data_IF_375280758887
#
_entry.id   IF_375280758887
#
_cell.length_a   1.000
_cell.length_b   1.000
_cell.length_c   1.000
_cell.angle_alpha   90.00
_cell.angle_beta   90.00
_cell.angle_gamma   90.00
#
_symmetry.space_group_name_H-M   'P 1'
#
loop_
_entity.id
_entity.type
_entity.pdbx_description
1 polymer ?
#
# COMPACT_ATOMS: atom_id res chain seq x y z
N UNK A 1 12.74 25.06 -45.79
CA UNK A 1 14.07 24.35 -46.27
C UNK A 1 13.87 24.70 -47.57
N UNK A 2 14.94 25.03 -48.22
CA UNK A 2 14.57 25.55 -49.54
C UNK A 2 15.76 24.36 -50.43
N UNK A 3 15.58 24.29 -51.44
CA UNK A 3 16.83 23.37 -52.35
C UNK A 3 17.15 24.45 -53.40
N UNK A 4 18.51 24.50 -53.16
CA UNK A 4 19.43 25.76 -54.33
C UNK A 4 19.98 25.04 -55.43
N UNK A 5 20.60 23.91 -55.54
CA UNK A 5 20.97 23.28 -56.44
C UNK A 5 21.24 21.70 -56.66
N UNK A 6 21.15 21.01 -57.57
CA UNK A 6 21.04 19.86 -58.13
C UNK A 6 22.05 19.60 -59.02
N UNK A 7 23.17 18.63 -58.51
CA UNK A 7 23.99 18.10 -60.02
C UNK A 7 23.96 16.84 -60.10
N UNK A 8 24.14 16.65 -61.20
CA UNK A 8 23.61 15.59 -61.43
C UNK A 8 24.81 15.00 -62.25
N UNK A 9 25.57 13.60 -62.60
CA UNK A 9 26.67 12.82 -63.27
C UNK A 9 26.41 11.77 -63.88
N UNK A 10 26.31 11.01 -64.79
CA UNK A 10 25.74 10.09 -65.29
C UNK A 10 24.55 9.31 -64.47
N UNK A 11 23.56 10.49 -64.04
CA UNK A 11 22.39 10.05 -63.79
C UNK A 11 20.95 10.10 -64.21
N UNK A 12 20.51 9.02 -64.46
CA UNK A 12 19.34 8.76 -65.43
C UNK A 12 19.79 9.12 -67.41
N UNK A 13 19.01 9.85 -67.33
CA UNK A 13 19.36 10.74 -68.74
C UNK A 13 20.29 11.56 -69.15
N UNK A 14 21.42 12.22 -67.79
CA UNK A 14 21.56 13.10 -67.97
C UNK A 14 23.58 12.76 -67.57
N UNK A 15 24.50 13.05 -68.59
CA UNK A 15 25.63 12.82 -68.65
C UNK A 15 26.34 13.58 -67.81
N UNK A 16 25.84 14.95 -67.60
CA UNK A 16 26.59 16.00 -67.03
C UNK A 16 25.88 17.45 -66.49
N UNK A 17 24.73 17.55 -65.79
CA UNK A 17 23.92 18.43 -65.59
C UNK A 17 23.86 19.21 -64.10
N UNK A 18 23.67 20.78 -64.00
CA UNK A 18 24.30 21.32 -62.92
C UNK A 18 22.46 22.63 -63.08
N UNK A 19 21.48 22.19 -62.29
CA UNK A 19 19.69 22.85 -62.45
C UNK A 19 20.46 23.61 -60.80
N UNK A 20 20.02 25.39 -60.92
CA UNK A 20 19.98 26.05 -59.69
C UNK A 20 18.63 26.45 -59.53
N UNK A 21 18.18 26.12 -58.50
CA UNK A 21 16.49 26.17 -57.91
C UNK A 21 16.56 28.22 -57.36
N UNK A 22 16.46 28.94 -57.70
CA UNK A 22 15.95 30.40 -57.48
C UNK A 22 15.28 30.26 -56.53
N UNK A 23 15.16 31.39 -55.58
CA UNK A 23 13.29 31.50 -54.77
C UNK A 23 12.63 31.88 -55.27
N UNK A 24 11.39 31.68 -55.21
CA UNK A 24 10.53 31.73 -56.01
C UNK A 24 9.50 30.42 -56.10
N UNK A 25 9.21 30.60 -57.48
CA UNK A 25 8.38 29.39 -58.38
C UNK A 25 9.40 29.39 -59.28
N UNK A 26 9.65 28.21 -59.44
CA UNK A 26 10.58 27.41 -60.80
C UNK A 26 9.73 26.85 -61.49
N UNK A 27 9.66 27.22 -62.56
CA UNK A 27 8.78 25.81 -63.51
C UNK A 27 9.95 25.25 -64.73
N UNK A 28 10.06 23.92 -64.84
CA UNK A 28 10.78 23.11 -65.59
C UNK A 28 9.82 22.39 -66.87
N UNK A 29 10.80 23.75 -68.25
CA UNK A 29 9.77 22.65 -68.74
C UNK A 29 10.42 22.28 -69.91
N UNK A 30 9.80 21.47 -71.06
CA UNK A 30 10.61 19.95 -71.85
C UNK A 30 9.53 19.11 -72.29
N UNK A 31 10.10 18.12 -73.39
CA UNK A 31 8.94 17.28 -73.80
C UNK A 31 9.04 16.20 -72.90
N UNK A 32 7.64 14.85 -72.68
CA UNK A 32 8.05 13.97 -72.38
C UNK A 32 9.26 13.20 -72.48
N UNK A 33 10.32 12.51 -71.40
CA UNK A 33 11.24 11.57 -71.60
C UNK A 33 12.62 12.75 -71.55
N UNK A 34 12.20 13.80 -71.65
CA UNK A 34 13.26 14.76 -71.46
C UNK A 34 14.21 15.43 -70.20
N UNK A 35 13.92 14.10 -69.02
CA UNK A 35 14.78 13.85 -67.56
C UNK A 35 14.39 14.68 -67.03
N UNK A 36 12.56 15.47 -66.64
CA UNK A 36 12.10 16.71 -66.08
C UNK A 36 11.90 15.67 -64.60
N UNK A 37 11.40 14.58 -64.60
CA UNK A 37 11.19 13.72 -63.64
C UNK A 37 12.36 13.25 -62.82
N UNK A 38 13.81 13.13 -63.97
CA UNK A 38 14.77 12.70 -63.16
C UNK A 38 15.31 13.79 -62.24
N UNK A 39 15.58 14.90 -62.63
CA UNK A 39 16.16 15.76 -61.88
C UNK A 39 15.03 15.65 -60.23
N UNK A 40 13.62 15.58 -60.25
CA UNK A 40 12.90 15.66 -58.95
C UNK A 40 13.77 14.10 -58.34
N UNK A 41 13.95 13.48 -59.18
CA UNK A 41 13.89 12.10 -58.60
C UNK A 41 15.59 12.44 -58.04
N UNK A 42 16.18 13.09 -58.55
CA UNK A 42 17.87 13.47 -57.96
C UNK A 42 17.60 14.05 -56.85
N UNK A 43 16.78 14.74 -56.70
CA UNK A 43 16.54 15.58 -55.45
C UNK A 43 16.11 14.45 -54.33
N UNK A 44 14.59 13.65 -54.24
CA UNK A 44 14.48 12.71 -53.28
C UNK A 44 15.26 11.45 -52.91
N UNK A 45 16.22 11.13 -54.14
CA UNK A 45 17.13 10.35 -53.95
C UNK A 45 18.20 11.15 -53.19
N UNK A 46 19.07 11.94 -53.35
CA UNK A 46 20.00 12.69 -52.30
C UNK A 46 19.39 13.09 -50.97
N UNK A 47 18.56 13.38 -50.39
CA UNK A 47 17.67 13.50 -49.48
C UNK A 47 17.39 12.26 -48.35
N UNK A 48 16.62 11.47 -49.36
CA UNK A 48 15.75 10.43 -48.55
C UNK A 48 16.45 9.22 -49.41
N UNK A 49 17.04 8.66 -50.37
CA UNK A 49 17.45 7.48 -50.86
C UNK A 49 15.96 7.13 -51.89
N UNK A 50 14.77 8.21 -51.73
CA UNK A 50 13.60 7.64 -52.23
C UNK A 50 13.38 7.73 -54.14
N UNK A 51 13.08 7.19 -54.77
CA UNK A 51 12.85 7.46 -56.10
C UNK A 51 11.84 6.44 -56.83
N UNK A 52 11.05 6.79 -57.58
CA UNK A 52 10.47 6.14 -58.66
C UNK A 52 10.64 4.76 -59.29
N UNK A 53 12.12 4.27 -59.40
CA UNK A 53 12.62 3.66 -60.28
C UNK A 53 13.43 1.95 -60.20
N UNK A 54 12.79 1.83 -59.28
CA UNK A 54 12.69 0.04 -58.35
C UNK A 54 14.37 -0.16 -57.68
N UNK A 55 15.32 0.08 -58.03
CA UNK A 55 16.82 -0.49 -57.89
C UNK A 55 17.52 0.95 -58.00
N UNK A 56 18.88 1.27 -56.89
CA UNK A 56 19.29 2.06 -57.33
C UNK A 56 20.36 2.03 -59.15
N UNK A 57 20.53 0.83 -59.48
CA UNK A 57 21.55 0.64 -60.42
C UNK A 57 20.33 1.25 -61.85
N UNK A 58 19.51 1.16 -61.75
CA UNK A 58 18.77 1.88 -62.81
C UNK A 58 19.00 3.74 -63.13
N UNK A 59 19.15 4.18 -61.59
CA UNK A 59 19.56 5.68 -61.17
C UNK A 59 20.85 6.21 -62.46
N UNK A 60 21.87 5.06 -62.85
CA UNK A 60 22.79 4.93 -63.72
C UNK A 60 22.97 4.91 -64.70
N UNK A 61 23.56 5.95 -65.49
CA UNK A 61 23.08 6.25 -67.02
C UNK A 61 24.05 4.56 -67.37
N UNK A 62 22.97 4.55 -68.50
CA UNK A 62 23.14 2.82 -69.41
C UNK A 62 24.65 3.54 -69.57
N UNK A 63 25.35 2.41 -69.76
CA UNK A 63 26.91 2.06 -70.02
C UNK A 63 27.41 2.41 -68.87
N UNK A 64 26.97 2.99 -68.16
CA UNK A 64 28.43 3.99 -67.05
C UNK A 64 28.39 3.42 -66.30
N UNK A 65 29.90 3.28 -65.98
CA UNK A 65 30.32 2.56 -64.25
C UNK A 65 29.75 2.87 -62.92
N UNK A 66 29.69 4.54 -62.74
CA UNK A 66 29.13 4.99 -61.81
C UNK A 66 27.90 5.96 -61.93
N UNK A 67 27.57 6.46 -61.28
CA UNK A 67 26.94 8.05 -61.26
C UNK A 67 27.15 8.93 -59.78
N UNK A 68 26.87 9.90 -60.07
CA UNK A 68 27.09 11.04 -58.86
C UNK A 68 25.86 11.83 -58.66
N UNK A 69 25.29 12.30 -57.87
CA UNK A 69 24.46 12.80 -57.43
C UNK A 69 24.28 13.81 -56.33
N UNK A 70 24.22 15.01 -56.22
CA UNK A 70 24.23 16.13 -55.32
C UNK A 70 23.26 16.89 -55.45
N UNK A 71 22.87 17.78 -54.10
CA UNK A 71 21.95 18.65 -53.53
C UNK A 71 22.91 19.38 -52.61
N UNK A 72 22.55 20.80 -53.21
CA UNK A 72 22.63 22.10 -52.19
C UNK A 72 21.12 22.12 -52.03
N UNK A 73 20.88 22.34 -50.06
CA UNK A 73 19.82 23.22 -49.80
C UNK A 73 19.77 23.79 -48.64
N UNK A 74 18.75 24.80 -47.91
CA UNK A 74 19.41 25.69 -47.06
C UNK A 74 18.09 25.15 -45.95
N UNK A 75 18.63 25.48 -44.82
CA UNK A 75 18.18 24.97 -43.94
C UNK A 75 17.97 26.25 -42.67
N UNK A 76 17.50 26.80 -42.27
CA UNK A 76 17.41 28.02 -41.27
C UNK A 76 18.89 28.93 -41.18
N UNK A 77 18.84 29.14 -42.83
CA UNK A 77 19.96 29.69 -43.08
C UNK A 77 21.23 29.72 -43.20
N UNK A 78 21.27 28.22 -42.84
CA UNK A 78 22.38 27.26 -43.09
C UNK A 78 22.75 26.86 -44.85
N UNK A 79 23.31 26.44 -45.08
CA UNK A 79 23.36 25.84 -46.28
C UNK A 79 24.29 23.90 -46.08
N UNK A 80 23.49 23.30 -46.38
CA UNK A 80 24.18 22.18 -46.68
C UNK A 80 24.31 21.44 -48.13
N UNK A 81 25.37 20.41 -47.92
CA UNK A 81 25.34 19.41 -49.96
C UNK A 81 25.42 18.09 -49.22
N UNK A 82 24.68 17.44 -49.63
CA UNK A 82 24.61 16.05 -49.73
C UNK A 82 25.31 15.73 -51.12
N UNK A 83 26.07 14.97 -50.97
CA UNK A 83 26.53 14.11 -52.59
C UNK A 83 26.96 12.46 -52.12
N UNK A 84 26.00 12.02 -53.34
CA UNK A 84 26.05 10.66 -53.40
C UNK A 84 27.06 9.80 -54.65
N UNK A 85 27.30 8.73 -54.38
CA UNK A 85 28.37 7.88 -55.31
C UNK A 85 27.95 6.70 -55.55
N UNK A 86 27.21 6.42 -56.96
CA UNK A 86 26.47 5.28 -56.91
C UNK A 86 27.46 4.20 -58.07
N UNK A 87 27.41 2.62 -57.38
CA UNK A 87 28.33 2.30 -58.23
C UNK A 87 27.42 0.96 -58.60
N UNK A 88 27.29 0.11 -59.92
CA UNK A 88 26.76 -1.53 -59.70
C UNK A 88 27.30 -2.20 -59.21
N UNK A 89 26.10 -2.97 -58.41
CA UNK A 89 26.66 -4.03 -57.35
C UNK A 89 27.41 -3.63 -55.98
N UNK A 90 27.37 -2.04 -55.64
CA UNK A 90 28.11 -1.88 -54.87
C UNK A 90 27.01 -0.68 -53.57
N UNK A 91 27.04 -0.74 -51.98
CA UNK A 91 26.26 0.51 -51.28
C UNK A 91 26.98 1.54 -52.17
N UNK A 92 25.75 2.24 -51.95
CA UNK A 92 25.80 3.88 -52.28
C UNK A 92 26.53 4.20 -51.00
N UNK A 93 27.26 5.08 -52.00
CA UNK A 93 28.23 5.91 -50.79
C UNK A 93 27.94 7.50 -50.61
N UNK A 94 27.51 8.20 -49.35
CA UNK A 94 27.64 9.72 -49.17
C UNK A 94 28.68 10.33 -48.80
N UNK A 95 28.25 11.59 -49.01
CA UNK A 95 29.17 12.82 -47.84
C UNK A 95 27.84 13.82 -47.37
N UNK A 96 27.79 14.22 -46.40
CA UNK A 96 26.97 15.55 -45.76
C UNK A 96 27.66 16.27 -45.50
N UNK A 97 27.59 17.64 -45.28
CA UNK A 97 28.80 18.45 -45.24
C UNK A 97 27.70 19.69 -45.01
N UNK A 98 28.32 20.50 -44.00
CA UNK A 98 27.16 22.35 -44.17
C UNK A 98 28.67 23.20 -44.50
N UNK A 99 28.57 24.24 -45.85
CA UNK A 99 28.71 24.53 -46.67
C UNK A 99 29.55 25.78 -46.23
N UNK A 100 29.02 26.27 -45.02
CA UNK A 100 29.26 27.14 -44.73
C UNK A 100 30.44 27.35 -43.65
N UNK A 101 30.60 26.11 -42.74
CA UNK A 101 31.88 25.53 -42.23
C UNK A 101 32.91 25.06 -42.64
N UNK A 102 32.52 24.17 -43.81
CA UNK A 102 33.38 23.73 -45.16
C UNK A 102 33.41 22.46 -44.39
N UNK A 103 32.83 21.63 -42.57
CA UNK A 103 32.92 20.49 -42.22
C UNK A 103 32.37 19.45 -42.56
N UNK A 104 32.90 17.65 -42.91
CA UNK A 104 31.41 17.41 -42.88
C UNK A 104 30.92 16.77 -41.24
N UNK A 105 29.59 16.67 -41.70
CA UNK A 105 28.43 16.30 -40.57
C UNK A 105 28.52 14.83 -40.19
N UNK A 106 29.16 14.54 -40.70
CA UNK A 106 29.47 12.42 -40.76
C UNK A 106 30.74 12.40 -41.52
N UNK A 107 31.12 11.01 -41.01
CA UNK A 107 32.45 10.08 -41.24
C UNK A 107 32.15 10.43 -42.70
N UNK A 108 33.28 11.11 -43.76
CA UNK A 108 33.36 10.90 -45.28
C UNK A 108 32.80 9.42 -46.31
N UNK A 109 32.19 8.93 -46.74
CA UNK A 109 31.80 7.49 -47.71
C UNK A 109 31.26 7.36 -46.26
N UNK A 110 29.61 7.73 -45.92
CA UNK A 110 29.30 6.89 -44.95
C UNK A 110 27.83 6.39 -45.79
N UNK A 111 26.94 5.38 -45.32
CA UNK A 111 26.05 5.02 -46.32
C UNK A 111 24.83 5.71 -45.52
N UNK A 112 23.70 5.09 -45.90
CA UNK A 112 22.11 5.35 -45.91
C UNK A 112 21.86 5.90 -44.37
N UNK A 113 22.16 4.34 -43.42
CA UNK A 113 21.64 4.28 -42.32
C UNK A 113 22.03 5.38 -41.67
N UNK A 114 23.16 6.43 -42.09
CA UNK A 114 23.70 7.32 -41.12
C UNK A 114 23.13 8.56 -41.47
N UNK A 115 23.73 8.76 -43.10
CA UNK A 115 23.43 10.27 -43.67
C UNK A 115 21.85 10.52 -43.70
N UNK A 116 20.54 9.56 -43.87
CA UNK A 116 19.43 9.89 -43.91
C UNK A 116 18.84 10.71 -42.38
N UNK A 117 19.13 9.90 -41.25
CA UNK A 117 18.74 10.49 -40.04
C UNK A 117 19.40 12.10 -39.66
N UNK A 118 20.60 12.06 -40.05
CA UNK A 118 20.92 13.76 -40.00
C UNK A 118 20.58 14.37 -40.63
N UNK A 119 20.49 14.08 -41.94
CA UNK A 119 19.66 14.90 -43.10
C UNK A 119 17.78 14.58 -42.07
N UNK A 120 17.26 13.57 -41.67
CA UNK A 120 15.91 14.13 -40.94
C UNK A 120 15.94 14.87 -40.18
N UNK A 121 16.94 14.80 -39.13
CA UNK A 121 16.82 16.08 -38.10
C UNK A 121 17.29 17.40 -38.53
N UNK A 122 17.74 17.93 -39.38
CA UNK A 122 17.82 19.09 -39.88
C UNK A 122 17.33 19.73 -40.19
N UNK A 123 16.62 18.79 -41.32
CA UNK A 123 15.54 19.54 -42.29
C UNK A 123 14.12 19.78 -40.92
N UNK A 124 13.95 18.22 -40.20
CA UNK A 124 13.07 18.20 -39.16
C UNK A 124 11.80 17.49 -39.89
N UNK A 125 12.21 16.98 -40.94
CA UNK A 125 10.89 16.15 -41.04
C UNK A 125 11.59 15.06 -42.00
N UNK A 126 11.18 13.66 -41.87
CA UNK A 126 11.33 12.27 -42.07
C UNK A 126 10.90 12.10 -43.72
N UNK A 127 11.33 10.91 -44.33
CA UNK A 127 11.40 10.74 -45.37
C UNK A 127 9.82 10.94 -45.86
N UNK A 128 9.07 10.20 -45.33
CA UNK A 128 7.42 9.69 -45.29
C UNK A 128 6.68 11.40 -45.45
N UNK A 129 6.77 12.30 -44.54
CA UNK A 129 6.58 13.63 -44.63
C UNK A 129 6.86 14.10 -45.74
N UNK A 130 8.19 14.37 -46.29
CA UNK A 130 8.74 14.88 -47.20
C UNK A 130 8.01 14.25 -48.56
N UNK A 131 7.61 13.10 -48.85
CA UNK A 131 7.32 12.12 -49.90
C UNK A 131 5.43 12.97 -49.94
N UNK A 132 4.76 13.19 -48.82
CA UNK A 132 3.49 13.22 -49.02
C UNK A 132 3.12 14.24 -48.82
N UNK A 133 4.02 15.40 -48.10
CA UNK A 133 3.46 17.09 -47.50
C UNK A 133 4.47 17.95 -48.62
N UNK A 134 5.96 17.52 -48.66
CA UNK A 134 6.41 18.40 -49.80
C UNK A 134 6.87 18.63 -51.40
N UNK A 135 7.07 16.74 -51.40
CA UNK A 135 7.23 16.50 -52.91
C UNK A 135 5.19 15.66 -53.12
N UNK A 136 5.08 16.56 -54.41
CA UNK A 136 3.89 15.49 -54.89
C UNK A 136 4.45 15.40 -56.28
N UNK A 137 3.93 13.82 -56.48
CA UNK A 137 4.47 13.29 -57.81
C UNK A 137 3.12 13.17 -58.29
N UNK A 138 3.62 13.10 -59.43
CA UNK A 138 2.16 13.19 -60.67
C UNK A 138 1.10 12.33 -60.16
N UNK A 139 0.09 12.72 -60.18
CA UNK A 139 -1.26 11.22 -59.72
C UNK A 139 -1.51 11.04 -58.40
N UNK A 140 -0.42 12.09 -57.22
CA UNK A 140 -0.60 11.66 -55.82
C UNK A 140 -1.64 13.03 -55.31
N UNK A 141 -1.83 13.99 -55.65
CA UNK A 141 -2.90 14.91 -55.60
C UNK A 141 -4.54 14.38 -55.70
N UNK A 142 -4.78 13.28 -56.82
CA UNK A 142 -5.69 12.79 -57.29
C UNK A 142 -5.74 11.92 -56.13
N UNK A 143 -4.92 10.79 -55.66
CA UNK A 143 -4.92 9.99 -54.41
C UNK A 143 -5.59 10.23 -53.56
N UNK A 144 -4.93 11.18 -52.61
CA UNK A 144 -5.73 12.10 -51.60
C UNK A 144 -6.94 13.04 -51.81
N UNK A 145 -7.76 12.92 -53.03
CA UNK A 145 -9.25 12.90 -53.13
C UNK A 145 -9.87 11.85 -52.93
N UNK A 146 -9.63 10.41 -54.00
CA UNK A 146 -9.82 9.29 -54.31
C UNK A 146 -9.65 8.71 -52.82
N UNK A 147 -8.76 8.42 -51.81
CA UNK A 147 -8.39 7.81 -50.86
C UNK A 147 -9.63 8.11 -50.20
N UNK A 148 -9.93 6.68 -49.33
CA UNK A 148 -10.84 6.37 -47.97
C UNK A 148 -10.99 7.83 -47.21
N UNK A 149 -12.20 7.99 -46.43
CA UNK A 149 -11.53 9.14 -45.14
C UNK A 149 -11.09 8.84 -44.35
N UNK A 150 -10.68 7.38 -43.84
CA UNK A 150 -9.87 6.81 -42.76
C UNK A 150 -8.22 6.98 -43.13
N UNK A 151 -8.24 6.41 -44.50
CA UNK A 151 -6.49 6.94 -45.04
C UNK A 151 -5.94 7.95 -45.19
N UNK A 152 -6.99 9.20 -45.52
CA UNK A 152 -7.14 10.30 -45.72
C UNK A 152 -6.62 11.02 -44.59
N UNK A 153 -7.24 10.93 -43.40
CA UNK A 153 -7.30 11.40 -41.82
C UNK A 153 -5.48 10.42 -41.41
N UNK A 154 -5.27 9.62 -41.97
CA UNK A 154 -3.95 8.98 -41.47
C UNK A 154 -2.62 9.83 -42.29
N UNK A 155 -2.71 10.29 -43.65
CA UNK A 155 -1.96 10.80 -43.92
C UNK A 155 -1.74 12.39 -43.58
N UNK A 156 -2.98 13.13 -43.64
CA UNK A 156 -2.98 14.54 -42.47
C UNK A 156 -2.50 14.40 -41.26
N UNK A 157 -3.02 13.05 -40.29
CA UNK A 157 -2.04 12.78 -39.04
C UNK A 157 -0.53 13.09 -39.39
N UNK A 158 -0.20 12.55 -39.65
CA UNK A 158 1.74 12.29 -40.66
C UNK A 158 2.01 13.49 -40.81
N UNK A 159 1.22 14.37 -41.95
CA UNK A 159 1.48 15.70 -42.23
C UNK A 159 1.82 16.91 -41.06
N UNK A 160 0.65 16.58 -39.93
CA UNK A 160 0.49 17.17 -39.00
C UNK A 160 1.09 17.17 -37.65
N UNK A 161 1.84 16.02 -37.56
CA UNK A 161 2.75 15.57 -36.77
C UNK A 161 1.84 15.13 -35.59
N UNK A 162 0.53 14.61 -35.99
CA UNK A 162 -0.43 13.76 -34.79
C UNK A 162 0.18 12.97 -34.66
N UNK A 163 0.67 11.65 -35.33
CA UNK A 163 0.91 10.85 -34.93
C UNK A 163 2.07 10.56 -33.71
N UNK A 164 3.04 11.20 -33.31
CA UNK A 164 3.52 11.88 -32.41
C UNK A 164 3.25 12.13 -31.43
N UNK A 165 2.27 13.03 -31.43
CA UNK A 165 1.29 13.02 -29.87
C UNK A 165 0.49 11.83 -29.57
N UNK A 166 -0.55 11.58 -30.71
CA UNK A 166 -0.84 9.71 -30.70
C UNK A 166 0.16 9.07 -29.85
N UNK A 167 1.27 8.28 -30.35
CA UNK A 167 2.20 7.77 -29.91
C UNK A 167 2.47 8.04 -28.44
N UNK A 168 2.92 9.19 -28.06
CA UNK A 168 2.69 9.89 -26.83
C UNK A 168 1.45 9.95 -25.63
N UNK A 169 0.44 10.25 -26.50
CA UNK A 169 -0.41 9.41 -25.52
C UNK A 169 -1.01 8.00 -25.01
N UNK A 170 -0.10 7.16 -26.28
CA UNK A 170 -0.43 6.03 -26.06
C UNK A 170 0.72 5.49 -25.14
N UNK A 171 1.50 5.40 -24.60
CA UNK A 171 2.77 5.94 -24.05
C UNK A 171 2.07 6.53 -22.57
N UNK A 172 1.77 7.26 -22.33
CA UNK A 172 1.56 7.66 -20.79
C UNK A 172 0.19 7.07 -20.49
N UNK A 173 -0.41 5.92 -20.87
CA UNK A 173 -1.73 5.38 -20.67
C UNK A 173 -1.62 4.77 -19.59
N UNK A 174 -0.31 3.85 -19.91
CA UNK A 174 -0.08 3.01 -18.96
C UNK A 174 0.46 3.67 -17.31
N UNK A 175 1.84 4.64 -17.21
CA UNK A 175 2.08 5.53 -16.51
C UNK A 175 0.53 5.91 -15.40
N UNK A 176 -0.28 6.26 -16.55
CA UNK A 176 -1.56 7.24 -15.48
C UNK A 176 -2.34 5.83 -15.15
N UNK A 177 -2.33 4.74 -15.91
CA UNK A 177 -3.14 3.89 -14.94
C UNK A 177 -2.26 2.94 -13.78
N UNK A 178 -1.19 3.07 -13.93
CA UNK A 178 -0.39 2.39 -12.32
C UNK A 178 -0.16 3.64 -11.17
N UNK A 179 -0.48 5.03 -11.55
CA UNK A 179 -0.61 6.17 -10.99
C UNK A 179 -2.34 5.96 -9.92
N UNK A 180 -3.12 5.69 -10.96
CA UNK A 180 -4.31 5.50 -10.78
C UNK A 180 -4.76 4.26 -9.35
N UNK A 181 -4.32 3.47 -9.51
CA UNK A 181 -3.99 1.97 -8.84
C UNK A 181 -3.21 1.96 -7.74
N UNK A 182 -2.33 2.88 -8.02
CA UNK A 182 -1.86 3.24 -6.51
C UNK A 182 -2.44 4.10 -5.70
N UNK A 183 -3.10 5.31 -6.52
CA UNK A 183 -3.82 6.33 -5.79
C UNK A 183 -5.10 4.99 -4.85
N UNK A 184 -5.81 4.29 -5.40
CA UNK A 184 -6.76 3.64 -5.27
C UNK A 184 -6.43 2.83 -3.69
N UNK A 185 -4.63 2.03 -4.07
CA UNK A 185 -4.45 1.09 -2.76
C UNK A 185 -4.29 2.19 -1.56
N UNK A 186 -3.42 3.28 -1.48
CA UNK A 186 -3.04 3.95 -0.78
C UNK A 186 -4.59 4.87 0.30
N UNK A 187 -5.63 4.95 -0.76
CA UNK A 187 -6.95 4.97 -0.68
C UNK A 187 -7.73 4.18 0.45
N UNK A 188 -7.16 2.72 0.45
CA UNK A 188 -7.98 1.90 0.69
C UNK A 188 -7.12 1.36 2.24
N UNK A 189 -5.73 1.59 2.18
CA UNK A 189 -4.78 1.72 3.42
C UNK A 189 -5.52 2.72 4.02
N UNK A 190 -5.25 3.89 3.67
CA UNK A 190 -6.11 5.11 4.51
C UNK A 190 -7.77 4.74 5.70
N UNK A 191 -8.24 4.30 4.86
CA UNK A 191 -9.40 3.89 5.40
C UNK A 191 -9.66 2.40 6.53
N UNK A 192 -8.21 1.94 6.04
CA UNK A 192 -8.20 0.59 7.30
C UNK A 192 -7.19 1.24 8.44
N UNK A 193 -6.27 2.33 8.14
CA UNK A 193 -6.07 3.40 9.71
C UNK A 193 -6.98 4.15 10.14
N UNK A 194 -7.69 4.16 9.37
CA UNK A 194 -8.99 5.00 10.61
C UNK A 194 -9.82 4.47 11.54
N UNK A 195 -10.61 3.08 10.41
CA UNK A 195 -10.90 1.90 11.11
C UNK A 195 -10.13 1.79 12.16
N UNK A 196 -8.85 1.53 11.91
CA UNK A 196 -8.27 0.81 13.31
C UNK A 196 -8.36 1.66 14.81
N UNK A 197 -8.00 3.20 14.13
CA UNK A 197 -7.79 4.33 15.00
C UNK A 197 -9.07 4.32 15.79
N UNK A 198 -10.09 4.19 15.41
CA UNK A 198 -11.55 3.86 15.93
C UNK A 198 -11.87 3.13 17.00
N UNK A 199 -11.20 1.73 16.43
CA UNK A 199 -11.15 0.86 17.30
C UNK A 199 -10.24 0.67 18.43
N UNK A 200 -9.44 1.26 18.20
CA UNK A 200 -8.11 1.86 19.21
C UNK A 200 -8.97 2.64 20.34
N UNK A 201 -10.17 3.29 19.95
CA UNK A 201 -10.32 4.53 21.00
C UNK A 201 -11.27 3.65 21.51
N UNK A 202 -12.07 3.53 21.06
CA UNK A 202 -12.87 2.23 21.67
C UNK A 202 -12.66 1.39 22.50
N UNK A 203 -11.34 0.37 22.53
CA UNK A 203 -10.71 -0.51 23.34
C UNK A 203 -10.20 0.27 24.46
N UNK A 204 -9.45 1.43 24.40
CA UNK A 204 -9.36 2.34 25.52
C UNK A 204 -10.29 2.77 26.33
N UNK A 205 -11.87 3.44 25.71
CA UNK A 205 -13.19 3.38 26.93
C UNK A 205 -13.50 2.50 27.06
N UNK A 206 -13.08 1.03 26.98
CA UNK A 206 -13.29 -0.09 26.99
C UNK A 206 -12.53 -0.34 28.47
N UNK A 207 -11.29 -0.22 28.22
CA UNK A 207 -10.39 -0.41 29.13
C UNK A 207 -10.34 0.50 30.17
N UNK A 208 -10.83 1.26 30.06
CA UNK A 208 -10.71 2.70 31.27
C UNK A 208 -12.30 1.94 32.26
N UNK A 209 -13.05 1.46 31.43
CA UNK A 209 -14.43 1.18 32.62
C UNK A 209 -14.63 0.18 32.77
N UNK A 210 -13.63 -0.99 32.40
CA UNK A 210 -12.98 -1.89 33.42
C UNK A 210 -12.25 -2.04 34.33
N UNK A 211 -11.10 -1.32 33.98
CA UNK A 211 -10.26 -0.57 35.39
C UNK A 211 -11.11 -0.19 36.71
N UNK A 212 -12.01 0.94 35.90
CA UNK A 212 -13.06 2.05 36.95
C UNK A 212 -13.83 0.49 38.45
N UNK A 213 -14.37 -0.59 36.90
CA UNK A 213 -14.96 -1.27 37.66
C UNK A 213 -13.95 -2.92 38.84
N UNK A 214 -12.97 -2.64 38.17
CA UNK A 214 -11.80 -3.55 39.26
C UNK A 214 -11.79 -3.25 40.16
N UNK A 215 -11.51 -1.19 39.99
CA UNK A 215 -11.09 -1.13 41.76
C UNK A 215 -12.34 -1.00 42.40
N UNK A 216 -13.19 -0.61 41.89
CA UNK A 216 -14.47 -0.76 42.63
C UNK A 216 -14.77 -2.25 43.64
N UNK A 217 -14.96 -3.27 42.57
CA UNK A 217 -14.42 -4.56 43.26
C UNK A 217 -13.29 -4.73 44.23
N UNK A 218 -12.04 -4.41 44.08
CA UNK A 218 -10.99 -4.55 45.01
C UNK A 218 -11.55 -3.70 46.48
N UNK A 219 -12.11 -2.59 46.25
CA UNK A 219 -12.34 -2.30 47.34
C UNK A 219 -14.07 -2.53 47.97
N UNK A 220 -14.69 -2.95 47.48
CA UNK A 220 -15.86 -4.57 47.85
C UNK A 220 -15.35 -5.33 48.91
N UNK A 221 -14.13 -6.04 48.10
CA UNK A 221 -13.67 -7.28 48.37
C UNK A 221 -12.41 -6.82 49.81
N UNK A 222 -11.93 -5.81 49.86
CA UNK A 222 -11.81 -5.00 50.93
C UNK A 222 -12.20 -4.73 51.91
N UNK A 223 -13.33 -4.47 52.15
CA UNK A 223 -14.27 -3.76 52.93
C UNK A 223 -15.28 -5.64 53.47
N UNK A 224 -15.68 -6.36 52.40
CA UNK A 224 -16.32 -7.76 53.50
C UNK A 224 -14.72 -8.85 53.77
N UNK A 225 -13.54 -8.42 53.27
CA UNK A 225 -12.63 -9.18 53.88
C UNK A 225 -12.60 -8.58 55.59
N UNK A 226 -12.28 -7.32 55.40
CA UNK A 226 -12.64 -6.44 57.02
C UNK A 226 -13.80 -6.92 58.20
N UNK A 227 -14.93 -6.95 57.24
CA UNK A 227 -16.33 -7.40 57.91
C UNK A 227 -16.27 -8.89 58.17
N UNK A 228 -15.58 -10.07 57.61
CA UNK A 228 -15.10 -11.32 57.80
C UNK A 228 -14.31 -11.68 59.02
N UNK A 229 -13.15 -10.92 58.86
CA UNK A 229 -12.15 -10.59 60.09
C UNK A 229 -13.09 -10.06 61.51
N UNK A 230 -13.29 -9.06 61.22
CA UNK A 230 -14.45 -8.91 62.39
C UNK A 230 -15.35 -9.70 62.97
N UNK A 231 -16.68 -10.40 61.85
CA UNK A 231 -17.10 -11.56 62.48
C UNK A 231 -16.38 -12.98 62.93
N UNK A 232 -14.97 -13.27 62.69
CA UNK A 232 -14.39 -13.96 62.82
C UNK A 232 -13.91 -14.04 64.42
N UNK A 233 -13.49 -12.67 64.27
CA UNK A 233 -12.98 -12.26 66.55
C UNK A 233 -14.71 -12.57 66.60
N UNK A 234 -15.62 -11.68 66.56
CA UNK A 234 -16.22 -12.15 67.60
C UNK A 234 -17.05 -13.56 67.73
N UNK A 235 -16.79 -14.23 67.05
CA UNK A 235 -17.44 -15.94 66.62
C UNK A 235 -16.46 -16.08 67.64
N UNK A 236 -15.07 -16.36 67.73
CA UNK A 236 -13.97 -16.38 68.67
C UNK A 236 -14.37 -16.20 69.98
N UNK A 237 -14.86 -14.88 70.67
CA UNK A 237 -15.33 -14.90 71.99
C UNK A 237 -16.49 -15.34 72.02
N UNK A 238 -17.60 -15.41 71.48
CA UNK A 238 -18.91 -16.39 71.88
C UNK A 238 -18.22 -17.58 72.11
N UNK A 239 -17.69 -18.36 71.03
CA UNK A 239 -16.98 -19.55 71.53
C UNK A 239 -16.48 -19.57 73.19
N UNK A 240 -15.62 -18.66 73.45
CA UNK A 240 -14.74 -18.78 74.77
C UNK A 240 -16.17 -18.57 75.45
N UNK A 241 -16.57 -17.64 75.31
CA UNK A 241 -17.83 -17.22 76.33
C UNK A 241 -18.90 -18.99 76.60
N UNK A 242 -19.23 -19.09 75.21
CA UNK A 242 -19.56 -20.54 75.58
C UNK A 242 -18.59 -21.88 76.50
N UNK A 243 -17.53 -22.12 75.89
CA UNK A 243 -16.82 -22.95 76.83
C UNK A 243 -16.68 -22.44 78.12
N UNK A 244 -16.91 -21.17 79.06
CA UNK A 244 -16.78 -20.51 80.22
C UNK A 244 -18.43 -21.31 80.44
N UNK A 245 -19.71 -20.67 79.94
CA UNK A 245 -20.39 -21.48 80.31
C UNK A 245 -20.77 -22.73 80.51
N UNK A 246 -19.87 -23.73 79.72
CA UNK A 246 -20.28 -25.08 79.78
C UNK A 246 -19.82 -25.47 81.06
N UNK A 247 -18.29 -24.53 81.49
CA UNK A 247 -17.42 -25.18 82.45
C UNK A 247 -18.32 -24.90 84.08
N UNK A 248 -18.96 -23.69 83.93
CA UNK A 248 -19.87 -22.98 85.12
C UNK A 248 -21.35 -23.90 85.18
N UNK A 249 -22.03 -24.41 84.04
CA UNK A 249 -22.69 -25.23 84.32
C UNK A 249 -22.37 -26.96 84.98
N UNK A 250 -21.16 -27.43 84.61
CA UNK A 250 -20.66 -28.38 85.46
C UNK A 250 -20.43 -28.02 86.83
N UNK A 251 -19.65 -27.18 86.65
CA UNK A 251 -19.33 -26.84 88.53
C UNK A 251 -20.91 -26.74 89.34
N UNK A 252 -21.63 -26.32 88.65
CA UNK A 252 -23.22 -25.90 89.23
C UNK A 252 -23.76 -26.94 88.97
N UNK A 253 -23.57 -28.13 88.23
CA UNK A 253 -23.68 -29.56 88.85
C UNK A 253 -23.25 -30.28 89.59
N UNK A 254 -22.14 -30.51 90.00
CA UNK A 254 -20.83 -30.82 90.68
C UNK A 254 -21.49 -30.25 92.22
N UNK A 255 -21.92 -29.18 92.57
CA UNK A 255 -22.13 -28.38 93.34
C UNK A 255 -23.58 -28.93 93.97
N UNK A 256 -24.54 -28.74 93.07
CA UNK A 256 -25.79 -29.49 93.64
C UNK A 256 -25.65 -30.65 94.10
N UNK A 257 -25.04 -31.19 93.14
CA UNK A 257 -25.22 -32.97 93.92
C UNK A 257 -24.35 -32.92 95.46
N UNK A 258 -23.33 -32.04 95.28
CA UNK A 258 -22.28 -32.16 96.66
C UNK A 258 -23.45 -31.58 97.88
N UNK A 259 -24.30 -30.17 97.41
CA UNK A 259 -25.13 -30.14 98.33
C UNK A 259 -26.40 -30.73 98.85
N UNK A 260 -26.93 -31.64 97.76
CA UNK A 260 -27.66 -32.62 97.69
C UNK A 260 -27.52 -33.76 98.82
N UNK A 261 -26.11 -34.19 99.09
CA UNK A 261 -25.68 -35.38 99.77
C UNK A 261 -25.42 -34.70 101.22
N UNK A 262 -24.83 -33.58 101.38
CA UNK A 262 -24.85 -32.49 102.36
C UNK A 262 -26.34 -32.75 102.80
N UNK A 263 -27.57 -32.09 102.41
CA UNK A 263 -28.61 -32.40 102.92
C UNK A 263 -29.17 -33.81 103.35
N UNK A 264 -28.84 -34.79 102.40
CA UNK A 264 -29.16 -35.94 102.67
C UNK A 264 -28.59 -36.61 104.38
N UNK A 265 -27.16 -35.64 104.63
CA UNK A 265 -26.14 -36.16 105.69
C UNK A 265 -26.89 -35.74 106.66
N UNK A 266 -27.42 -34.27 106.59
CA UNK A 266 -28.33 -33.44 107.31
C UNK A 266 -29.10 -34.14 107.71
N UNK A 267 -30.25 -34.68 107.26
CA UNK A 267 -31.40 -35.21 107.13
C UNK A 267 -31.20 -36.55 108.22
N UNK A 268 -30.39 -37.14 108.12
CA UNK A 268 -29.79 -38.45 108.81
C UNK A 268 -29.42 -38.31 110.00
N UNK A 269 -28.43 -37.06 110.31
CA UNK A 269 -28.27 -36.44 111.37
C UNK A 269 -29.30 -36.24 112.26
N UNK A 270 -30.09 -35.22 111.48
CA UNK A 270 -31.75 -35.09 112.21
C UNK A 270 -32.64 -35.95 113.19
N UNK A 271 -32.78 -37.19 111.75
CA UNK A 271 -32.89 -37.78 112.62
C UNK A 271 -32.88 -38.62 113.52
N UNK A 272 -31.62 -38.95 114.14
CA UNK A 272 -30.58 -39.75 114.70
C UNK A 272 -30.83 -38.35 115.98
N UNK A 273 -30.81 -37.08 115.85
CA UNK A 273 -31.45 -36.29 117.13
C UNK A 273 -32.77 -36.37 117.81
N UNK A 274 -33.44 -36.75 116.94
CA UNK A 274 -35.22 -36.84 116.95
C UNK A 274 -35.43 -38.40 117.97
N UNK A 275 -34.48 -39.55 117.27
CA UNK A 275 -34.01 -40.33 117.79
C UNK A 275 -33.77 -40.51 119.41
N UNK A 276 -32.73 -39.50 119.68
CA UNK A 276 -31.88 -39.54 121.24
C UNK A 276 -32.78 -38.50 121.84
N UNK A 277 -33.38 -37.43 121.49
CA UNK A 277 -34.75 -37.02 122.07
C UNK A 277 -35.45 -37.80 122.70
N UNK A 278 -36.29 -38.44 121.31
CA UNK A 278 -37.05 -39.66 122.36
C UNK A 278 -36.54 -40.30 123.41
N UNK A 279 -35.70 -41.49 123.11
CA UNK A 279 -34.87 -41.78 124.02
C UNK A 279 -34.71 -40.76 125.50
N UNK A 280 -34.47 -39.79 125.31
CA UNK A 280 -34.42 -39.04 126.71
C UNK A 280 -35.81 -39.03 127.35
N UNK A 281 -36.63 -38.53 126.82
CA UNK A 281 -37.86 -37.92 126.74
C UNK A 281 -38.77 -39.83 127.34
N UNK A 282 -38.25 -41.22 127.37
CA UNK A 282 -38.33 -42.55 127.76
C UNK A 282 -37.69 -42.48 129.01
N UNK A 283 -36.31 -42.30 129.02
CA UNK A 283 -35.83 -41.93 130.98
C UNK A 283 -36.48 -40.74 131.33
N UNK A 284 -36.95 -40.14 131.05
CA UNK A 284 -37.73 -39.03 131.88
C UNK A 284 -39.10 -39.87 132.34
N UNK A 285 -39.78 -40.83 131.77
CA UNK A 285 -40.59 -40.79 131.83
C UNK A 285 -40.46 -42.20 132.92
N UNK A 286 -39.50 -43.41 132.30
CA UNK A 286 -38.79 -44.54 133.54
C UNK A 286 -38.82 -43.42 134.52
N UNK A 287 -38.22 -42.37 135.04
CA UNK A 287 -37.45 -41.95 136.25
C UNK A 287 -38.85 -40.92 137.14
N UNK A 288 -39.47 -40.90 136.47
CA UNK A 288 -41.32 -40.63 137.27
C UNK A 288 -41.68 -41.79 137.26
N UNK A 289 -41.83 -42.77 136.74
CA UNK A 289 -42.19 -44.45 136.88
C UNK A 289 -41.47 -45.15 138.50
N UNK A 290 -40.33 -44.55 138.22
CA UNK A 290 -39.08 -44.75 140.03
C UNK A 290 -39.37 -44.56 141.02
N UNK A 291 -39.66 -42.68 141.01
CA UNK A 291 -40.12 -42.43 142.05
C UNK A 291 -41.72 -42.32 142.15
N UNK A 292 -42.41 -43.01 141.53
CA UNK A 292 -43.45 -43.26 142.12
C UNK A 292 -43.56 -44.33 142.79
N UNK A 293 -42.72 -45.51 142.66
CA UNK A 293 -42.17 -47.11 143.48
C UNK A 293 -41.64 -46.36 144.61
N UNK A 294 -40.70 -45.85 144.56
CA UNK A 294 -40.39 -45.40 145.97
C UNK A 294 -40.85 -44.95 146.76
N UNK A 295 -42.02 -43.82 146.10
CA UNK A 295 -43.10 -43.25 147.42
C UNK A 295 -44.04 -44.40 147.62
N UNK A 296 -44.14 -45.81 146.95
CA UNK A 296 -45.45 -46.66 147.90
C UNK A 296 -44.60 -47.75 148.63
N UNK A 297 -43.50 -47.88 148.29
CA UNK A 297 -42.68 -48.89 149.58
C UNK A 297 -42.30 -48.24 151.19
N UNK A 298 -41.89 -46.74 150.88
CA UNK A 298 -42.43 -46.26 152.16
C UNK A 298 -43.58 -46.11 153.47
N UNK A 299 -44.76 -46.22 152.42
CA UNK A 299 -45.60 -46.39 153.43
C UNK A 299 -46.46 -47.77 153.92
N UNK A 300 -45.42 -48.81 153.81
CA UNK A 300 -45.78 -49.95 154.31
C UNK A 300 -44.68 -50.44 155.52
N UNK A 301 -44.12 -49.63 156.16
CA UNK A 301 -43.55 -49.58 157.62
C UNK A 301 -43.97 -48.90 158.94
#
# INVERSE_FOLDING_TARGET
>A
MIIQKVSMRNFVSYQDASVDFPLGVTVIVGQNGAGKTSILDAVTYSLFREHGRGVDANLIRRGQPQSKVAVVFSVRGKNYEVEWSLSPGKPSIGNLRDISSGYPLVKPGSGEKTIIPEIAKLIGVDSKVFMNAIYVRQGQLAQLIEERPAERKKIIGHLLGIDELEKLWEALKDPLSTLRNELTNYEFKLRKADEIKTQLQQKKQELETKKHELSEIESKRREISEQLTGKRRELEMLREKKRIDEELTRNIITISADLQSRKSELKLVSEKITELTKAIQDIDTCQADYREYRSIESEVK
#
